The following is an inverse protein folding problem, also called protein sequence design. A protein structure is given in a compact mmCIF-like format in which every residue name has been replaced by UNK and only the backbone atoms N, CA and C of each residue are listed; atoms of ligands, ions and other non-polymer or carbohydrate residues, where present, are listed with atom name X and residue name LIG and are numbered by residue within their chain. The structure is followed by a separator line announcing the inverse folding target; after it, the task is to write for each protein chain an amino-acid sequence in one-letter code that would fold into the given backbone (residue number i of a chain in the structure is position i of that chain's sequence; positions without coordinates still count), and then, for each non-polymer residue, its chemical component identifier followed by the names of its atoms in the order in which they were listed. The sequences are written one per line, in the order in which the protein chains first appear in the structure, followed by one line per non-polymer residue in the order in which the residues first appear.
data_IF_496862737069
#
_entry.id   IF_496862737069
#
_cell.length_a   1.000
_cell.length_b   1.000
_cell.length_c   1.000
_cell.angle_alpha   90.00
_cell.angle_beta   90.00
_cell.angle_gamma   90.00
#
_symmetry.space_group_name_H-M   'P 1'
#
loop_
_entity.id
_entity.type
_entity.pdbx_description
1 polymer ?
#
# COMPACT_ATOMS: atom_id res chain seq x y z
N UNK A 1 9.66 8.87 -27.70
CA UNK A 1 9.29 8.00 -26.77
C UNK A 1 8.46 6.75 -27.45
N UNK A 2 7.60 7.18 -28.16
CA UNK A 2 6.73 6.12 -29.45
C UNK A 2 7.31 4.96 -30.18
N UNK A 3 8.70 6.00 -31.35
CA UNK A 3 9.27 4.79 -31.53
C UNK A 3 9.75 4.11 -30.60
N UNK A 4 10.53 4.14 -29.73
CA UNK A 4 11.38 3.55 -28.59
C UNK A 4 10.65 2.24 -28.24
N UNK A 5 9.24 2.62 -27.74
CA UNK A 5 8.26 2.03 -27.18
C UNK A 5 8.00 0.34 -28.51
N UNK A 6 7.27 0.97 -29.34
CA UNK A 6 7.86 -0.25 -30.51
C UNK A 6 9.14 -0.83 -30.86
N UNK A 7 9.89 -0.62 -30.56
CA UNK A 7 11.14 -1.35 -31.24
C UNK A 7 11.31 -2.10 -29.65
N UNK A 8 11.20 -2.07 -28.69
CA UNK A 8 10.90 -2.54 -27.64
C UNK A 8 10.09 -3.99 -27.65
N UNK A 9 8.98 -3.24 -27.97
CA UNK A 9 7.79 -4.24 -28.32
C UNK A 9 8.17 -5.33 -29.15
N UNK A 10 8.93 -5.70 -30.51
CA UNK A 10 9.17 -5.34 -31.85
C UNK A 10 10.05 -6.40 -31.24
N UNK A 11 11.42 -6.55 -30.30
CA UNK A 11 11.95 -7.12 -29.31
C UNK A 11 11.64 -7.90 -28.35
N UNK A 12 10.19 -8.62 -28.49
CA UNK A 12 9.99 -9.02 -27.83
C UNK A 12 10.08 -8.68 -25.79
N UNK A 13 10.18 -7.44 -26.25
CA UNK A 13 9.87 -7.06 -24.14
C UNK A 13 8.89 -7.45 -23.69
N UNK A 14 8.49 -7.66 -22.77
CA UNK A 14 7.13 -8.12 -21.45
C UNK A 14 6.60 -6.85 -21.33
N UNK A 15 5.54 -6.74 -21.83
CA UNK A 15 4.47 -5.48 -21.42
C UNK A 15 3.70 -5.45 -20.24
N UNK A 16 4.04 -6.66 -19.98
CA UNK A 16 3.32 -6.99 -18.08
C UNK A 16 3.92 -6.81 -17.60
N UNK A 17 5.19 -6.51 -17.44
CA UNK A 17 7.03 -6.50 -16.56
C UNK A 17 6.65 -5.16 -15.81
N UNK A 18 6.36 -5.51 -14.40
CA UNK A 18 6.59 -5.21 -13.42
C UNK A 18 8.05 -3.64 -12.91
N UNK A 19 7.61 -2.95 -12.57
CA UNK A 19 8.92 -1.50 -12.43
C UNK A 19 8.92 -2.14 -10.77
N UNK A 20 10.30 -1.73 -10.45
CA UNK A 20 10.37 -1.77 -8.74
C UNK A 20 9.63 -0.71 -8.03
N UNK A 21 8.52 -0.17 -8.83
CA UNK A 21 7.48 1.13 -8.03
C UNK A 21 6.48 0.26 -8.19
N UNK A 22 6.27 -0.63 -8.89
CA UNK A 22 5.20 -1.79 -9.04
C UNK A 22 4.20 -1.83 -10.11
N UNK A 23 4.55 -0.87 -11.21
CA UNK A 23 3.94 -0.18 -11.95
C UNK A 23 4.26 -0.82 -13.46
N UNK A 24 3.05 -1.44 -14.07
CA UNK A 24 3.06 -1.98 -15.52
C UNK A 24 3.49 -0.72 -16.64
N UNK A 25 4.10 -1.09 -18.03
CA UNK A 25 4.27 -0.19 -18.94
C UNK A 25 3.12 0.64 -19.20
N UNK A 26 1.80 -0.28 -19.06
CA UNK A 26 0.82 0.34 -19.67
C UNK A 26 0.15 2.08 -17.98
N UNK A 27 0.62 1.52 -17.02
CA UNK A 27 0.29 2.28 -15.73
C UNK A 27 1.09 3.50 -15.94
N UNK A 28 2.48 2.93 -16.38
CA UNK A 28 3.57 4.13 -16.10
C UNK A 28 2.80 4.78 -17.50
N UNK A 29 2.43 4.88 -18.73
CA UNK A 29 2.08 5.58 -19.96
C UNK A 29 0.52 6.47 -18.58
N UNK A 30 0.02 5.80 -18.39
CA UNK A 30 -1.11 6.47 -17.92
C UNK A 30 -0.50 7.62 -17.09
N UNK A 31 0.50 7.34 -15.69
CA UNK A 31 0.53 8.28 -14.61
C UNK A 31 1.86 9.45 -15.52
N UNK A 32 2.30 9.23 -16.03
CA UNK A 32 3.02 10.04 -17.37
C UNK A 32 2.53 11.59 -17.44
N UNK A 33 1.18 11.19 -17.76
CA UNK A 33 0.27 12.54 -18.04
C UNK A 33 0.46 13.37 -16.33
N UNK A 34 0.45 13.41 -15.72
CA UNK A 34 0.84 14.55 -14.21
C UNK A 34 2.04 14.84 -14.36
N UNK A 35 2.78 14.24 -15.51
CA UNK A 35 4.42 15.25 -15.32
C UNK A 35 4.05 16.04 -16.47
N UNK A 36 2.70 16.11 -17.42
CA UNK A 36 2.72 16.99 -18.03
C UNK A 36 2.87 16.45 -19.51
N UNK A 37 2.69 14.75 -19.61
CA UNK A 37 2.22 14.17 -21.25
C UNK A 37 0.80 14.31 -22.01
N UNK A 38 1.10 15.13 -22.93
CA UNK A 38 -0.24 15.27 -23.59
C UNK A 38 -1.30 13.60 -23.51
N UNK A 39 -1.91 13.43 -22.87
CA UNK A 39 -3.41 12.63 -23.49
C UNK A 39 -3.08 11.94 -24.72
N UNK A 40 -3.16 12.55 -25.55
CA UNK A 40 -2.97 12.04 -27.03
C UNK A 40 -1.78 11.34 -27.54
N UNK A 41 -0.92 11.60 -26.47
CA UNK A 41 0.47 10.94 -26.26
C UNK A 41 0.15 9.75 -25.65
N UNK A 42 0.05 10.01 -24.00
CA UNK A 42 -0.62 8.47 -23.49
C UNK A 42 -1.40 7.84 -23.67
N UNK A 43 -2.38 7.86 -24.91
CA UNK A 43 -3.84 7.02 -25.55
C UNK A 43 -2.71 6.41 -27.03
N UNK A 44 -1.81 6.71 -27.65
CA UNK A 44 -0.92 5.77 -28.69
C UNK A 44 0.03 5.14 -27.64
N UNK A 45 1.04 5.42 -26.43
CA UNK A 45 1.70 4.18 -25.42
C UNK A 45 0.41 3.03 -25.40
N UNK A 46 -0.68 3.95 -24.31
CA UNK A 46 -1.90 2.32 -24.03
C UNK A 46 -2.26 1.82 -25.25
N UNK A 47 -2.52 2.16 -26.42
CA UNK A 47 -3.06 1.45 -27.74
C UNK A 47 -1.44 0.22 -27.99
N UNK A 48 -0.81 0.77 -28.33
CA UNK A 48 0.50 -0.13 -28.40
C UNK A 48 0.76 -1.12 -27.27
N UNK A 49 0.89 -1.22 -26.13
CA UNK A 49 0.98 -1.92 -25.06
C UNK A 49 -0.50 -2.57 -24.64
N UNK A 50 -2.01 -2.50 -24.86
CA UNK A 50 -3.07 -3.32 -25.37
C UNK A 50 -2.78 -4.11 -26.35
N UNK A 51 -2.47 -3.45 -27.37
CA UNK A 51 -1.73 -4.63 -28.69
C UNK A 51 -1.31 -5.28 -28.79
N UNK A 52 -0.53 -5.39 -27.52
CA UNK A 52 0.95 -6.49 -27.25
C UNK A 52 0.66 -7.59 -26.15
N UNK A 53 -0.62 -7.03 -25.87
CA UNK A 53 -1.00 -8.27 -24.82
C UNK A 53 -0.97 -7.77 -23.58
N UNK A 54 -1.17 -6.63 -23.35
CA UNK A 54 -1.08 -6.65 -21.57
C UNK A 54 -2.51 -6.56 -20.64
N UNK A 55 -2.34 -6.96 -19.86
CA UNK A 55 -3.57 -7.31 -19.18
C UNK A 55 -3.94 -6.33 -18.32
N UNK A 56 -4.89 -5.36 -19.07
CA UNK A 56 -5.83 -3.92 -19.02
C UNK A 56 -6.70 -4.04 -17.81
N UNK A 57 -6.61 -5.49 -16.72
CA UNK A 57 -7.30 -5.53 -15.29
C UNK A 57 -6.34 -5.16 -14.20
N UNK A 58 -4.81 -5.38 -14.77
CA UNK A 58 -3.80 -5.99 -13.79
C UNK A 58 -3.53 -4.69 -12.74
N UNK A 59 -4.16 -5.04 -11.86
CA UNK A 59 -3.95 -4.54 -10.46
C UNK A 59 -3.13 -4.83 -9.70
N UNK A 60 -2.10 -4.24 -10.47
CA UNK A 60 -0.43 -4.29 -9.29
C UNK A 60 -0.44 -3.31 -8.17
N UNK A 61 -0.82 -1.75 -8.31
CA UNK A 61 -1.29 -1.28 -7.63
C UNK A 61 -2.58 -0.68 -7.74
N UNK A 62 -2.95 0.30 -8.79
CA UNK A 62 -4.00 0.39 -9.13
C UNK A 62 -4.74 -0.35 -10.76
N UNK A 63 -5.61 -0.37 -10.95
CA UNK A 63 -5.73 -0.75 -11.91
C UNK A 63 -5.54 0.65 -13.32
N UNK A 64 -5.34 0.29 -14.58
CA UNK A 64 -5.35 1.47 -15.37
C UNK A 64 -6.92 2.19 -15.99
N UNK A 65 -7.68 1.50 -15.43
CA UNK A 65 -8.93 2.03 -15.62
C UNK A 65 -8.97 3.14 -14.62
N UNK A 66 -8.67 2.83 -13.12
CA UNK A 66 -9.12 3.64 -12.47
C UNK A 66 -8.37 5.08 -12.55
N UNK A 67 -6.87 4.79 -12.40
CA UNK A 67 -5.94 5.65 -12.89
C UNK A 67 -6.43 6.70 -14.13
N UNK A 68 -6.88 5.95 -15.27
CA UNK A 68 -7.38 7.14 -16.18
C UNK A 68 -8.41 7.71 -16.06
N UNK A 69 -9.42 7.32 -15.49
CA UNK A 69 -10.60 8.03 -14.61
C UNK A 69 -10.18 9.02 -13.34
N UNK A 70 -9.10 9.03 -12.96
CA UNK A 70 -8.52 9.66 -11.52
C UNK A 70 -7.67 10.67 -12.10
N UNK A 71 -6.96 10.86 -13.59
CA UNK A 71 -6.52 12.31 -14.56
C UNK A 71 -7.39 12.37 -15.51
N UNK A 72 -8.67 12.19 -15.40
CA UNK A 72 -9.56 12.11 -16.31
C UNK A 72 -9.55 11.93 -17.80
N UNK A 73 -8.45 11.19 -17.90
CA UNK A 73 -8.10 10.78 -19.67
C UNK A 73 -9.31 10.12 -20.20
N UNK A 74 -9.97 11.20 -20.94
CA UNK A 74 -11.23 10.39 -21.26
C UNK A 74 -10.89 9.39 -22.74
N UNK A 75 -10.09 9.63 -23.38
CA UNK A 75 -9.57 9.18 -24.44
C UNK A 75 -9.45 7.58 -24.70
N UNK A 76 -8.83 7.92 -23.37
CA UNK A 76 -7.63 6.63 -22.46
C UNK A 76 -9.02 5.71 -21.90
N UNK A 77 -10.10 6.61 -21.04
CA UNK A 77 -10.82 5.73 -20.38
C UNK A 77 -11.65 4.85 -21.51
N UNK A 78 -12.30 5.31 -22.41
CA UNK A 78 -12.83 4.61 -23.96
C UNK A 78 -12.10 3.54 -24.26
N UNK A 79 -11.10 4.15 -24.40
CA UNK A 79 -10.38 3.12 -25.25
C UNK A 79 -10.03 1.86 -24.11
N UNK A 80 -9.50 1.97 -22.66
CA UNK A 80 -9.53 1.04 -21.99
C UNK A 80 -10.50 0.10 -21.69
N UNK A 81 -11.83 0.65 -21.81
CA UNK A 81 -13.21 -0.14 -21.78
C UNK A 81 -13.51 -0.95 -23.29
N UNK A 82 -13.41 -0.06 -24.24
CA UNK A 82 -13.23 -1.58 -25.79
C UNK A 82 -12.16 -2.51 -25.71
N UNK A 83 -11.38 -2.11 -24.94
CA UNK A 83 -10.14 -2.86 -24.66
C UNK A 83 -10.72 -4.46 -23.81
N UNK A 84 -11.54 -4.17 -22.50
CA UNK A 84 -12.04 -5.31 -22.13
C UNK A 84 -11.77 -4.78 -20.15
N UNK A 85 -11.18 -3.18 -19.73
CA UNK A 85 -11.48 -2.94 -18.96
C UNK A 85 -12.74 -3.37 -18.19
N UNK A 86 -12.64 -3.94 -16.85
CA UNK A 86 -13.58 -4.00 -15.80
C UNK A 86 -14.12 -2.69 -14.81
N UNK A 87 -14.94 -1.96 -15.23
CA UNK A 87 -15.63 -0.73 -14.93
C UNK A 87 -16.34 -1.18 -13.58
N UNK A 88 -15.84 -2.40 -12.77
CA UNK A 88 -16.65 -2.62 -11.12
C UNK A 88 -15.46 -2.55 -10.03
N UNK A 89 -14.55 -2.72 -10.35
CA UNK A 89 -12.65 -2.91 -10.26
C UNK A 89 -12.57 -1.71 -9.17
N UNK A 90 -13.01 -1.44 -7.86
CA UNK A 90 -12.41 -0.37 -6.90
C UNK A 90 -11.33 0.38 -7.05
N UNK A 91 -10.95 1.26 -6.56
CA UNK A 91 -10.18 1.76 -6.12
C UNK A 91 -9.63 1.41 -4.53
N UNK A 92 -8.65 1.03 -4.76
CA UNK A 92 -7.70 0.48 -3.77
C UNK A 92 -8.14 0.71 -2.54
N UNK A 93 -7.56 2.28 -2.32
CA UNK A 93 -7.43 3.29 -0.48
C UNK A 93 -8.94 3.22 -0.42
N UNK A 94 -10.09 3.74 -1.49
CA UNK A 94 -10.73 3.94 -1.21
C UNK A 94 -12.11 3.35 -1.47
N UNK A 95 -12.31 2.25 -1.95
CA UNK A 95 -13.16 1.15 -2.23
C UNK A 95 -14.34 1.97 -3.55
N UNK A 96 -13.85 3.51 -3.96
CA UNK A 96 -14.82 4.03 -4.75
C UNK A 96 -14.30 3.19 -5.96
N UNK A 97 -15.97 2.60 -6.94
CA UNK A 97 -16.10 2.71 -8.32
C UNK A 97 -15.32 3.48 -8.93
N UNK A 98 -15.07 2.85 -10.47
CA UNK A 98 -14.00 4.56 -11.38
C UNK A 98 -15.89 5.42 -11.47
N UNK A 99 -16.90 4.97 -11.40
CA UNK A 99 -17.97 6.11 -11.90
C UNK A 99 -18.29 6.90 -10.69
N UNK A 100 -18.01 6.17 -9.18
CA UNK A 100 -18.14 7.19 -8.02
C UNK A 100 -16.38 8.26 -8.41
N UNK A 101 -15.71 7.56 -8.70
CA UNK A 101 -14.18 8.80 -8.66
C UNK A 101 -14.74 9.81 -9.85
N UNK A 102 -15.29 9.30 -10.96
CA UNK A 102 -15.32 10.74 -11.95
C UNK A 102 -16.60 11.39 -11.08
N UNK A 103 -17.52 11.31 -10.49
CA UNK A 103 -18.66 11.91 -10.22
C UNK A 103 -18.02 13.02 -8.74
N UNK A 104 -17.11 12.47 -7.70
CA UNK A 104 -16.58 13.05 -7.20
C UNK A 104 -15.37 14.09 -7.36
N UNK A 105 -14.76 13.78 -8.65
CA UNK A 105 -13.88 14.27 -9.25
C UNK A 105 -14.42 15.65 -10.22
N UNK A 106 -15.76 15.54 -10.24
CA UNK A 106 -16.79 16.24 -11.34
C UNK A 106 -16.75 16.35 -12.56
N UNK A 107 -16.20 15.22 -13.02
CA UNK A 107 -15.97 14.75 -14.61
C UNK A 107 -17.62 14.01 -15.40
N UNK A 108 -18.58 14.62 -14.96
CA UNK A 108 -19.64 14.47 -15.86
C UNK A 108 -19.14 13.19 -17.24
N UNK A 109 -18.79 14.05 -18.21
CA UNK A 109 -18.47 13.01 -19.03
C UNK A 109 -17.85 11.63 -18.94
N UNK A 110 -17.27 11.46 -17.56
CA UNK A 110 -16.97 10.02 -17.21
C UNK A 110 -18.13 9.45 -16.64
N UNK A 111 -18.76 10.21 -15.39
CA UNK A 111 -20.09 9.33 -15.48
C UNK A 111 -20.55 9.01 -16.00
N UNK A 112 -21.17 9.79 -17.08
CA UNK A 112 -21.79 9.48 -18.25
C UNK A 112 -21.57 7.79 -19.25
N UNK A 113 -20.26 8.24 -19.60
CA UNK A 113 -19.47 6.62 -20.20
C UNK A 113 -19.28 5.47 -19.23
N UNK A 114 -19.12 5.64 -18.17
CA UNK A 114 -19.25 4.92 -17.13
C UNK A 114 -20.12 3.86 -16.75
N UNK A 115 -21.62 5.08 -17.05
CA UNK A 115 -22.86 4.59 -16.15
C UNK A 115 -23.28 2.94 -16.88
N UNK A 116 -23.30 3.52 -18.29
CA UNK A 116 -23.92 1.94 -18.67
C UNK A 116 -23.11 0.54 -18.47
N UNK A 117 -21.80 0.63 -18.09
CA UNK A 117 -20.79 -0.43 -17.81
C UNK A 117 -20.89 -1.07 -16.33
N UNK A 118 -21.56 -0.24 -15.29
CA UNK A 118 -21.07 -0.43 -14.01
C UNK A 118 -22.43 -0.97 -13.55
N UNK A 119 -22.23 -1.90 -12.74
CA UNK A 119 -23.53 -2.41 -11.92
C UNK A 119 -23.51 -1.60 -10.22
N UNK A 120 -25.03 -1.47 -10.33
CA UNK A 120 -25.32 -0.15 -9.11
C UNK A 120 -24.77 -0.52 -8.00
N UNK A 121 -24.77 0.73 -7.28
CA UNK A 121 -24.07 0.79 -6.81
C UNK A 121 -25.11 0.61 -4.82
N UNK A 122 -25.46 -0.17 -4.28
CA UNK A 122 -25.91 -0.31 -2.75
C UNK A 122 -26.16 0.93 -1.96
N UNK A 123 -24.91 1.73 -1.79
CA UNK A 123 -25.23 3.17 -1.37
C UNK A 123 -26.18 4.12 -2.38
N UNK A 124 -25.62 4.05 -3.36
CA UNK A 124 -26.09 5.16 -4.64
C UNK A 124 -28.50 4.48 -4.67
N UNK A 125 -28.94 5.61 -3.58
CA UNK A 125 -30.36 5.30 -3.89
C UNK A 125 -31.15 5.00 -4.97
N UNK A 126 -30.69 6.28 -5.86
CA UNK A 126 -31.44 6.97 -7.07
C UNK A 126 -29.99 6.77 -8.59
N UNK A 127 -29.90 5.47 -9.15
CA UNK A 127 -29.25 5.02 -9.93
C UNK A 127 -29.40 5.04 -11.38
N UNK A 128 -29.25 7.01 -11.51
CA UNK A 128 -29.09 7.95 -12.54
C UNK A 128 -27.83 8.46 -12.20
N UNK A 129 -27.27 9.06 -13.73
CA UNK A 129 -25.98 10.30 -13.49
C UNK A 129 -26.35 11.29 -12.95
N UNK A 130 -27.75 11.68 -12.64
CA UNK A 130 -27.99 13.11 -11.64
C UNK A 130 -28.17 12.38 -10.28
N UNK A 131 -27.99 11.37 -10.26
CA UNK A 131 -28.57 10.30 -8.28
C UNK A 131 -27.21 10.33 -8.15
N UNK A 132 -26.13 9.97 -9.04
CA UNK A 132 -24.69 9.69 -8.78
C UNK A 132 -23.72 10.76 -8.54
N UNK A 133 -24.18 11.67 -9.44
CA UNK A 133 -23.26 12.85 -9.23
C UNK A 133 -24.16 13.75 -7.66
N UNK A 134 -25.41 13.55 -7.47
CA UNK A 134 -25.33 14.19 -6.49
C UNK A 134 -25.30 13.36 -5.22
N UNK A 135 -25.19 11.92 -4.98
CA UNK A 135 -24.31 11.43 -4.18
C UNK A 135 -23.08 11.76 -3.81
N UNK A 136 -22.42 12.38 -4.56
CA UNK A 136 -20.93 12.37 -4.80
C UNK A 136 -20.87 13.93 -3.57
N UNK A 137 -21.42 14.36 -3.77
CA UNK A 137 -21.70 16.13 -3.54
C UNK A 137 -21.91 16.29 -1.96
N UNK A 138 -22.60 14.66 -1.58
CA UNK A 138 -22.97 15.08 0.04
C UNK A 138 -21.16 14.85 0.34
N UNK A 139 -21.26 16.14 1.67
CA UNK A 139 -19.89 15.93 2.76
C UNK A 139 -19.92 14.75 3.07
N UNK A 140 -19.76 13.53 2.79
CA UNK A 140 -19.31 12.46 3.98
C UNK A 140 -18.70 12.71 4.87
N UNK A 141 -19.79 12.90 6.09
CA UNK A 141 -18.95 12.20 7.48
C UNK A 141 -18.23 11.28 7.07
N UNK A 142 -17.45 10.80 7.75
CA UNK A 142 -16.04 9.63 7.83
C UNK A 142 -17.26 8.12 8.14
N UNK A 143 -18.02 7.79 6.93
CA UNK A 143 -18.49 6.70 6.91
C UNK A 143 -17.55 5.79 7.05
N UNK A 144 -17.51 5.20 8.27
CA UNK A 144 -16.86 3.94 8.57
C UNK A 144 -17.17 2.85 7.11
N UNK A 145 -15.88 2.40 6.52
CA UNK A 145 -16.50 1.49 5.33
C UNK A 145 -17.06 0.22 5.75
N UNK A 146 -18.80 0.67 5.23
CA UNK A 146 -19.62 -0.46 5.09
C UNK A 146 -19.32 -1.34 3.87
N UNK A 147 -18.00 -2.02 4.36
CA UNK A 147 -17.33 -2.71 3.11
C UNK A 147 -17.94 -4.16 3.66
N UNK A 148 -18.74 -5.11 3.10
CA UNK A 148 -18.55 -6.38 3.58
C UNK A 148 -17.21 -7.19 3.86
N UNK A 149 -17.16 -7.24 4.51
CA UNK A 149 -16.27 -7.84 5.38
C UNK A 149 -15.77 -9.22 4.68
N UNK A 150 -15.05 -8.78 3.33
CA UNK A 150 -14.83 -10.11 2.94
C UNK A 150 -13.23 -10.39 3.00
N UNK A 151 -13.21 -11.80 3.58
CA UNK A 151 -12.08 -12.38 4.32
C UNK A 151 -10.64 -12.54 3.04
N UNK A 152 -11.35 -12.41 1.69
CA UNK A 152 -10.42 -11.61 0.37
C UNK A 152 -9.90 -10.54 0.69
N UNK A 153 -10.66 -9.18 1.08
CA UNK A 153 -9.89 -8.63 1.34
C UNK A 153 -8.90 -7.63 1.78
N UNK A 154 -8.68 -7.98 3.19
CA UNK A 154 -7.34 -8.29 4.21
C UNK A 154 -6.29 -8.56 3.49
N UNK A 155 -6.46 -10.11 3.00
CA UNK A 155 -5.76 -11.09 2.55
C UNK A 155 -5.07 -10.73 0.95
N UNK A 156 -5.63 -9.29 0.30
CA UNK A 156 -4.96 -8.60 -0.70
C UNK A 156 -4.52 -7.16 -0.11
N UNK A 157 -4.92 -6.61 0.72
CA UNK A 157 -4.54 -5.68 1.52
C UNK A 157 -3.26 -6.04 1.83
N UNK A 158 -3.03 -6.67 3.01
CA UNK A 158 -1.79 -7.63 3.38
C UNK A 158 -0.79 -7.59 2.20
N UNK A 159 -1.44 -8.30 1.15
CA UNK A 159 -0.48 -8.73 0.01
C UNK A 159 0.53 -7.29 -0.35
N UNK A 160 -0.73 -6.85 -0.83
CA UNK A 160 -0.14 -5.07 -1.18
C UNK A 160 1.65 -4.38 -0.53
N UNK A 161 0.80 -5.20 1.13
CA UNK A 161 1.73 -4.41 1.94
C UNK A 161 3.42 -5.27 1.45
N UNK A 162 3.10 -6.37 1.78
CA UNK A 162 3.83 -7.46 1.38
C UNK A 162 4.68 -6.96 -0.01
N UNK A 163 4.03 -6.56 -0.78
CA UNK A 163 4.79 -6.68 -2.15
C UNK A 163 5.86 -4.93 -2.24
N UNK A 164 4.58 -3.92 -1.18
CA UNK A 164 5.49 -2.85 -0.95
C UNK A 164 6.65 -2.82 -0.35
N UNK A 165 6.71 -3.54 0.72
CA UNK A 165 7.91 -3.69 1.67
C UNK A 165 9.00 -4.40 0.40
N UNK A 166 8.66 -5.50 -0.29
CA UNK A 166 9.76 -5.92 -1.14
C UNK A 166 10.51 -4.59 -2.01
N UNK A 167 9.93 -3.39 -2.10
CA UNK A 167 9.91 -2.17 -2.97
C UNK A 167 10.77 -1.32 -2.34
N UNK A 168 10.97 -1.56 -0.99
CA UNK A 168 11.46 -0.99 0.04
C UNK A 168 10.16 0.54 0.14
N UNK A 169 9.27 0.39 -0.43
CA UNK A 169 8.02 1.21 -0.18
C UNK A 169 7.11 1.13 1.61
N UNK A 170 7.81 1.33 2.37
CA UNK A 170 7.17 1.36 3.37
C UNK A 170 6.44 2.20 3.87
N UNK A 171 6.03 3.61 3.75
CA UNK A 171 5.31 4.93 3.58
C UNK A 171 3.95 4.09 3.23
N UNK A 172 3.89 3.71 1.92
CA UNK A 172 2.60 2.81 1.25
C UNK A 172 2.80 1.60 1.73
N UNK A 173 2.95 0.52 2.16
CA UNK A 173 3.21 -0.41 3.34
C UNK A 173 2.54 0.02 4.47
N UNK A 174 2.63 0.67 5.34
CA UNK A 174 2.15 1.31 6.58
C UNK A 174 0.73 1.76 6.23
N UNK A 175 0.16 1.85 5.06
CA UNK A 175 -1.26 2.50 4.42
C UNK A 175 -1.68 1.19 4.78
N UNK A 176 -1.31 0.60 3.65
CA UNK A 176 -1.94 -1.15 3.56
C UNK A 176 -2.17 -1.59 4.91
N UNK A 177 -1.41 -2.07 5.46
CA UNK A 177 -1.54 -2.28 7.04
C UNK A 177 -2.02 -1.68 8.13
N UNK A 178 -2.64 -0.52 7.75
CA UNK A 178 -3.43 0.24 8.29
C UNK A 178 -4.90 0.38 8.41
N UNK A 179 -4.98 -0.09 6.86
CA UNK A 179 -6.23 -0.79 6.65
C UNK A 179 -6.67 -1.81 6.63
N UNK A 180 -6.03 -2.63 6.59
CA UNK A 180 -5.77 -4.34 6.88
C UNK A 180 -6.19 -4.25 8.17
N UNK A 181 -5.69 -3.73 9.59
CA UNK A 181 -5.85 -3.22 10.69
C UNK A 181 -6.83 -2.93 11.14
N UNK A 182 -7.76 -2.24 10.22
CA UNK A 182 -9.52 -1.84 10.42
C UNK A 182 -10.46 -2.76 10.36
N UNK A 183 -9.94 -3.89 9.13
CA UNK A 183 -10.60 -5.03 8.82
C UNK A 183 -10.57 -6.36 9.29
N UNK A 184 -9.34 -6.33 10.36
CA UNK A 184 -9.41 -7.30 11.24
C UNK A 184 -8.28 -6.96 12.66
N UNK A 185 -8.30 -5.66 13.85
CA UNK A 185 -7.53 -5.40 14.33
C UNK A 185 -6.87 -6.84 15.39
N UNK A 186 -7.29 -7.79 14.88
CA UNK A 186 -6.77 -8.95 15.98
C UNK A 186 -5.25 -9.77 15.23
N UNK A 187 -5.41 -9.60 14.17
CA UNK A 187 -4.37 -10.22 13.06
C UNK A 187 -2.78 -9.54 13.33
N UNK A 188 -1.93 -10.51 14.78
CA UNK A 188 -0.80 -9.57 14.80
C UNK A 188 0.05 -9.50 14.12
N UNK A 189 -0.23 -10.22 12.70
CA UNK A 189 0.86 -10.44 12.16
C UNK A 189 0.77 -9.00 10.99
N UNK A 190 -0.05 -7.99 10.76
CA UNK A 190 -0.27 -7.00 10.40
C UNK A 190 -0.18 -5.85 11.26
N UNK A 191 -0.06 -5.73 12.34
CA UNK A 191 0.98 -4.82 13.76
C UNK A 191 2.43 -5.41 13.70
N UNK A 192 2.79 -6.76 13.15
CA UNK A 192 4.52 -6.97 13.02
C UNK A 192 5.04 -6.01 12.07
N UNK A 193 3.96 -6.27 10.59
CA UNK A 193 4.55 -5.85 9.73
C UNK A 193 4.65 -4.38 9.37
N UNK A 194 3.49 -3.48 10.36
CA UNK A 194 3.79 -2.32 9.93
C UNK A 194 5.08 -1.76 11.07
N UNK A 195 4.66 -2.20 12.40
CA UNK A 195 6.18 -1.73 12.87
C UNK A 195 7.36 -2.47 12.65
N UNK A 196 7.87 -3.07 11.72
CA UNK A 196 9.26 -2.88 10.43
C UNK A 196 8.73 -1.78 9.85
N UNK A 197 7.63 -1.21 8.65
CA UNK A 197 7.60 -0.45 8.40
C UNK A 197 7.92 1.09 9.08
N UNK A 198 7.36 1.06 10.66
CA UNK A 198 8.01 2.68 10.98
C UNK A 198 9.63 1.90 11.51
N UNK A 199 10.00 1.23 11.77
CA UNK A 199 11.73 1.31 12.20
C UNK A 199 12.68 1.35 11.06
N UNK A 200 11.71 1.13 9.59
CA UNK A 200 12.38 1.86 8.35
C UNK A 200 12.26 3.12 7.77
N UNK A 201 11.30 3.90 8.44
CA UNK A 201 10.97 5.35 8.66
C UNK A 201 11.14 6.44 9.31
N UNK A 202 12.17 5.71 10.14
CA UNK A 202 12.72 6.13 11.53
C UNK A 202 11.55 6.56 12.62
N UNK A 203 9.83 6.04 12.54
CA UNK A 203 9.10 6.44 13.93
C UNK A 203 9.02 5.10 14.43
N UNK A 204 10.09 5.48 15.31
CA UNK A 204 10.12 4.19 16.29
C UNK A 204 9.13 4.02 17.33
N UNK A 205 8.95 5.35 17.94
CA UNK A 205 7.56 5.29 18.73
C UNK A 205 6.60 4.75 18.43
N UNK A 206 6.37 4.73 17.11
CA UNK A 206 5.25 4.18 16.52
C UNK A 206 5.11 2.50 16.21
N UNK A 207 6.47 2.09 15.89
CA UNK A 207 7.06 0.43 15.95
C UNK A 207 6.52 -0.29 17.04
N UNK A 208 7.31 0.66 18.51
CA UNK A 208 7.02 -0.07 19.79
C UNK A 208 5.38 -0.03 19.95
N UNK A 209 4.90 0.83 19.74
CA UNK A 209 3.14 0.51 19.73
C UNK A 209 2.90 -0.59 19.44
N UNK A 210 2.75 -1.19 17.95
CA UNK A 210 2.72 -1.99 17.05
C UNK A 210 3.19 -3.29 17.57
N UNK A 211 4.68 -3.30 18.18
CA UNK A 211 5.24 -4.42 18.89
C UNK A 211 4.35 -4.99 19.96
N UNK A 212 4.26 -3.64 20.87
CA UNK A 212 3.78 -4.18 22.26
C UNK A 212 2.11 -5.05 22.14
N UNK A 213 1.24 -3.93 20.75
CA UNK A 213 -0.05 -4.66 20.68
C UNK A 213 0.25 -5.89 19.58
N UNK A 214 1.28 -6.29 18.77
CA UNK A 214 1.33 -7.79 18.44
C UNK A 214 1.74 -8.79 19.52
N UNK A 215 2.68 -8.43 20.54
CA UNK A 215 2.83 -9.34 21.76
C UNK A 215 1.26 -9.57 22.42
N UNK A 216 0.82 -8.69 22.89
CA UNK A 216 -0.81 -8.61 23.22
C UNK A 216 -1.37 -9.56 22.37
N UNK A 217 -1.45 -9.38 21.43
CA UNK A 217 -2.50 -10.28 20.77
C UNK A 217 -1.87 -11.74 20.14
N UNK A 218 -0.39 -11.98 20.23
CA UNK A 218 0.00 -13.28 20.02
C UNK A 218 1.06 -13.58 21.01
N UNK A 219 1.00 -13.50 22.34
CA UNK A 219 2.65 -14.01 23.61
C UNK A 219 3.21 -14.53 22.67
N UNK A 220 3.07 -15.64 22.39
CA UNK A 220 3.58 -16.75 21.94
C UNK A 220 4.69 -16.64 20.48
N UNK A 221 4.70 -15.58 20.21
CA UNK A 221 5.30 -15.47 18.75
C UNK A 221 6.60 -14.19 18.99
N UNK A 222 7.56 -15.04 19.15
CA UNK A 222 8.92 -14.46 18.97
C UNK A 222 9.17 -13.11 17.98
N UNK A 223 8.37 -13.08 16.93
CA UNK A 223 8.40 -11.96 16.45
C UNK A 223 7.81 -10.39 16.71
N UNK A 224 7.02 -10.86 17.86
CA UNK A 224 6.43 -9.70 18.59
C UNK A 224 7.57 -9.34 19.36
N UNK A 225 8.46 -9.94 20.29
CA UNK A 225 9.37 -9.45 20.97
C UNK A 225 10.43 -8.71 20.23
N UNK A 226 11.03 -9.20 18.51
CA UNK A 226 12.27 -9.17 18.19
C UNK A 226 11.83 -7.26 17.72
N UNK A 227 10.26 -7.47 17.38
CA UNK A 227 9.85 -6.01 17.01
C UNK A 227 10.10 -4.85 17.93
N UNK A 228 9.79 -5.44 19.24
CA UNK A 228 9.87 -4.25 20.02
C UNK A 228 11.25 -4.23 20.88
N UNK A 229 12.49 -4.94 20.79
CA UNK A 229 13.40 -5.08 21.17
C UNK A 229 14.17 -4.02 19.73
N UNK A 230 13.97 -4.04 18.56
CA UNK A 230 14.67 -3.42 17.74
C UNK A 230 13.54 -2.03 18.04
N UNK A 231 12.42 -1.29 18.47
CA UNK A 231 12.25 -0.26 18.51
C UNK A 231 12.98 0.66 19.49
N UNK A 232 13.27 -0.56 20.78
CA UNK A 232 14.09 0.09 21.90
C UNK A 232 15.42 0.70 21.48
N UNK A 233 15.85 -0.34 20.83
CA UNK A 233 17.15 0.30 20.21
C UNK A 233 17.54 1.44 19.30
N UNK A 234 15.94 1.49 18.32
CA UNK A 234 16.10 2.54 17.88
C UNK A 234 15.95 4.22 18.54
N UNK A 235 15.18 3.60 19.85
CA UNK A 235 14.64 4.73 20.57
C UNK A 235 16.04 4.72 21.96
N UNK A 236 17.15 4.22 21.69
CA UNK A 236 18.39 4.08 22.78
C UNK A 236 18.17 3.70 24.25
N UNK A 237 16.51 2.88 24.59
CA UNK A 237 16.36 2.54 25.22
C UNK A 237 16.78 0.81 25.62
N UNK A 238 18.27 0.67 25.63
CA UNK A 238 19.10 -0.25 25.13
C UNK A 238 18.74 -1.37 26.43
N UNK A 239 18.35 -0.93 27.91
CA UNK A 239 17.90 -2.25 29.06
C UNK A 239 16.62 -2.71 28.54
N UNK A 240 15.55 -1.80 28.62
CA UNK A 240 14.52 -2.52 28.39
C UNK A 240 14.52 -3.03 26.45
N UNK A 241 15.28 -2.87 25.63
CA UNK A 241 15.46 -3.51 24.50
C UNK A 241 16.08 -4.83 24.85
N UNK A 242 17.02 -5.01 25.71
CA UNK A 242 17.84 -6.55 26.46
C UNK A 242 16.40 -6.96 26.87
N UNK A 243 15.72 -6.92 27.32
CA UNK A 243 15.04 -7.03 28.28
C UNK A 243 13.65 -7.86 27.62
N UNK A 244 13.18 -7.50 26.12
CA UNK A 244 12.20 -7.33 25.07
C UNK A 244 12.87 -8.82 24.58
N UNK A 245 14.28 -8.71 24.15
CA UNK A 245 15.00 -9.73 23.49
C UNK A 245 15.30 -11.51 24.23
N UNK A 246 15.15 -10.92 25.62
CA UNK A 246 15.52 -11.76 26.28
C UNK A 246 14.06 -12.69 26.49
N UNK A 247 13.25 -11.84 26.78
CA UNK A 247 11.57 -12.75 26.62
C UNK A 247 11.41 -13.13 24.87
N UNK A 248 12.06 -12.96 24.16
CA UNK A 248 11.96 -13.40 23.21
C UNK A 248 12.50 -14.72 22.93
N UNK A 249 13.95 -15.14 23.35
CA UNK A 249 14.85 -16.22 23.46
C UNK A 249 13.97 -16.60 24.49
N UNK A 250 13.43 -16.68 25.79
CA UNK A 250 12.85 -17.59 26.06
C UNK A 250 11.52 -18.44 25.56
N UNK A 251 11.34 -17.87 24.78
CA UNK A 251 10.02 -18.84 24.01
C UNK A 251 10.98 -19.73 23.03
N UNK A 252 12.02 -19.10 22.21
CA UNK A 252 12.70 -20.05 21.26
C UNK A 252 14.32 -20.17 21.87
N UNK A 253 14.84 -20.43 22.50
CA UNK A 253 16.38 -20.38 22.85
C UNK A 253 17.14 -20.88 21.88
N UNK A 254 17.10 -21.37 21.04
CA UNK A 254 17.48 -22.06 20.01
C UNK A 254 17.94 -20.74 18.50
N UNK A 255 17.02 -19.65 18.85
CA UNK A 255 16.81 -18.35 17.85
C UNK A 255 18.36 -17.76 17.72
N UNK A 256 19.06 -18.19 16.39
CA UNK A 256 20.37 -17.42 16.49
C UNK A 256 20.30 -15.99 15.83
N UNK A 257 19.43 -15.60 15.43
CA UNK A 257 19.20 -13.92 15.09
C UNK A 257 18.74 -13.20 16.13
N UNK A 258 18.27 -13.48 17.09
CA UNK A 258 17.40 -13.15 18.36
C UNK A 258 18.75 -12.86 19.05
N UNK A 259 19.22 -14.25 19.48
CA UNK A 259 20.46 -14.25 20.51
C UNK A 259 21.80 -12.97 19.69
N UNK A 260 21.61 -12.79 18.19
CA UNK A 260 22.88 -12.11 17.94
C UNK A 260 22.44 -10.49 18.37
N UNK A 261 21.19 -10.12 18.01
CA UNK A 261 20.39 -8.84 18.28
C UNK A 261 20.48 -8.41 20.20
N UNK A 262 20.32 -9.37 20.63
CA UNK A 262 20.33 -9.26 22.24
C UNK A 262 21.66 -9.15 22.51
N UNK A 263 22.74 -10.08 21.95
CA UNK A 263 23.86 -9.56 22.02
C UNK A 263 24.50 -7.79 22.03
N UNK A 264 24.11 -7.48 21.04
CA UNK A 264 24.28 -6.49 20.02
C UNK A 264 23.86 -5.01 21.08
N UNK A 265 22.32 -5.72 21.85
CA UNK A 265 21.94 -4.82 22.98
C UNK A 265 22.62 -4.65 23.91
N UNK A 266 23.33 -5.58 24.35
CA UNK A 266 24.24 -5.82 25.61
C UNK A 266 25.27 -4.68 25.47
N UNK A 267 26.10 -4.97 23.96
CA UNK A 267 26.91 -4.02 24.02
C UNK A 267 26.86 -2.95 23.68
N UNK A 268 25.48 -2.12 23.00
CA UNK A 268 25.12 -0.72 23.13
C UNK A 268 24.67 -0.43 25.09
N UNK A 269 24.23 -0.87 25.62
CA UNK A 269 24.12 -0.43 27.09
C UNK A 269 25.17 -0.33 27.67
N UNK A 270 25.97 -0.91 27.68
CA UNK A 270 27.53 -1.04 28.15
C UNK A 270 28.13 0.16 28.09
N UNK A 271 27.96 0.32 26.43
CA UNK A 271 28.66 1.71 26.21
C UNK A 271 27.72 3.10 26.42
N UNK A 272 26.87 2.79 26.49
CA UNK A 272 25.53 4.05 26.96
C UNK A 272 26.59 4.23 28.49
N UNK A 273 26.21 3.21 29.39
CA UNK A 273 26.66 3.26 30.85
C UNK A 273 28.08 3.72 30.94
N UNK A 274 29.00 3.37 29.97
CA UNK A 274 30.29 3.62 30.32
C UNK A 274 30.56 5.49 29.81
N UNK A 275 29.94 5.70 28.66
CA UNK A 275 29.94 7.35 28.45
C UNK A 275 28.95 7.89 29.86
N UNK A 276 27.96 7.01 30.13
CA UNK A 276 27.56 8.47 31.36
C UNK A 276 28.37 8.21 32.62
N UNK A 277 28.94 7.66 32.85
CA UNK A 277 30.33 7.34 34.03
C UNK A 277 31.53 8.04 33.75
N UNK A 278 31.90 8.26 32.07
CA UNK A 278 32.85 9.23 32.12
C UNK A 278 32.35 11.08 32.06
N UNK A 279 31.26 10.84 32.04
CA UNK A 279 30.75 12.09 31.93
C UNK A 279 30.21 12.93 33.05
N UNK A 280 30.40 12.93 34.16
CA UNK A 280 30.45 13.08 35.59
C UNK A 280 31.93 13.78 35.51
N UNK A 281 31.74 14.87 35.46
CA UNK A 281 32.90 15.83 36.23
C UNK A 281 33.29 15.34 37.60
N UNK A 282 35.06 15.18 37.51
CA UNK A 282 35.61 14.86 38.63
C UNK A 282 35.40 16.23 39.48
N UNK A 283 35.01 16.16 41.05
CA UNK A 283 34.54 17.43 41.88
C UNK A 283 36.05 17.40 42.54
#
# INVERSE_FOLDING_TARGET
MIGVMKVLLEHHADPNKISEQGRTPLTAALYATDSGLPESISLKCVKLLVEAGTDVNAANIETPLVIATSYGLTDCVKYLLKAGADPNIPHIHTGAKPIELAAIRGRRKLVELLFPLTSPIQTVRNWTVEGIIAHAKRPSKPSKPTVKHDKSTKVQLKSFGEKAIKRKDYHGASKFYTEAIELDPSDATLYSNRSLCYLQTTEADKALHDANTCIKLRPEWIKGYYRKGAALMSLEDYKEACDAFMAGLQLDPGNAEMEKVFMEAVEEMKKDHLARKGSKPSD
#
